data_IF_184974156507
#
_entry.id   IF_184974156507
#
_cell.length_a   1.000
_cell.length_b   1.000
_cell.length_c   1.000
_cell.angle_alpha   90.00
_cell.angle_beta   90.00
_cell.angle_gamma   90.00
#
_symmetry.space_group_name_H-M   'P 1'
#
loop_
_entity.id
_entity.type
_entity.pdbx_description
1 polymer ?
#
# COMPACT_ATOMS: atom_id res chain seq x y z
N UNK A 1 6.24 -15.99 -13.53
CA UNK A 1 5.16 -14.74 -14.08
C UNK A 1 6.39 -13.52 -13.74
N UNK A 2 6.05 -12.49 -14.38
CA UNK A 2 6.84 -11.51 -14.22
C UNK A 2 6.61 -10.42 -12.83
N UNK A 3 7.46 -10.22 -12.85
CA UNK A 3 7.22 -9.08 -11.37
C UNK A 3 6.26 -7.87 -11.48
N UNK A 4 5.70 -7.81 -12.49
CA UNK A 4 4.51 -6.85 -12.99
C UNK A 4 3.17 -7.26 -12.77
N UNK A 5 3.08 -8.71 -13.15
CA UNK A 5 1.81 -9.69 -13.12
C UNK A 5 1.76 -10.01 -11.59
N UNK A 6 2.46 -9.91 -11.06
CA UNK A 6 2.93 -10.49 -9.80
C UNK A 6 1.90 -9.53 -8.83
N UNK A 7 2.96 -8.21 -8.61
CA UNK A 7 1.82 -7.06 -8.37
C UNK A 7 0.96 -6.77 -9.03
N UNK A 8 0.10 -6.99 -10.13
CA UNK A 8 -1.36 -6.66 -10.48
C UNK A 8 -2.19 -8.03 -10.04
N UNK A 9 -1.30 -9.27 -9.97
CA UNK A 9 -2.63 -10.13 -9.40
C UNK A 9 -2.57 -10.11 -8.01
N UNK A 10 -1.42 -9.58 -7.18
CA UNK A 10 -1.76 -9.32 -5.67
C UNK A 10 -2.98 -7.99 -5.65
N UNK A 11 -3.03 -7.11 -6.26
CA UNK A 11 -3.57 -5.46 -6.51
C UNK A 11 -5.16 -6.34 -6.77
N UNK A 12 -5.27 -6.96 -7.67
CA UNK A 12 -6.82 -7.43 -7.95
C UNK A 12 -7.24 -8.31 -6.68
N UNK A 13 -6.54 -9.54 -6.12
CA UNK A 13 -7.07 -10.00 -4.87
C UNK A 13 -7.01 -9.14 -3.97
N UNK A 14 -6.42 -8.42 -3.79
CA UNK A 14 -6.54 -7.23 -2.17
C UNK A 14 -8.05 -5.84 -2.39
N UNK A 15 -7.92 -6.22 -3.48
CA UNK A 15 -9.37 -5.35 -4.27
C UNK A 15 -10.46 -6.04 -4.00
N UNK A 16 -10.38 -7.08 -4.64
CA UNK A 16 -11.61 -8.29 -3.63
C UNK A 16 -11.84 -8.58 -2.77
N UNK A 17 -10.77 -9.13 -1.99
CA UNK A 17 -10.89 -9.58 -0.42
C UNK A 17 -12.10 -8.67 0.46
N UNK A 18 -11.79 -7.23 0.41
CA UNK A 18 -13.11 -6.43 1.04
C UNK A 18 -13.66 -5.23 0.05
N UNK A 19 -14.99 -5.10 0.52
CA UNK A 19 -15.23 -4.09 -0.52
C UNK A 19 -14.90 -2.18 0.66
N UNK A 20 -13.57 -2.79 1.21
CA UNK A 20 -13.14 -1.03 2.32
C UNK A 20 -12.07 -1.06 1.73
N UNK A 21 -11.17 -1.46 0.91
CA UNK A 21 -9.84 -1.25 -0.09
C UNK A 21 -9.99 -0.52 -1.11
N UNK A 22 -9.81 0.48 -1.37
CA UNK A 22 -9.99 1.20 -2.90
C UNK A 22 -8.61 0.21 -3.57
N UNK A 23 -8.59 0.37 -5.36
CA UNK A 23 -7.73 -0.47 -5.49
C UNK A 23 -6.72 0.63 -5.83
N UNK A 24 -6.17 1.71 -5.23
CA UNK A 24 -4.84 2.74 -4.89
C UNK A 24 -4.21 1.84 -3.68
N UNK A 25 -5.45 1.67 -2.73
CA UNK A 25 -5.07 1.22 -1.37
C UNK A 25 -4.34 -0.09 -1.88
N UNK A 26 -5.16 -1.46 -2.33
CA UNK A 26 -4.38 -2.57 -2.65
C UNK A 26 -2.98 -2.13 -3.60
N UNK A 27 -2.91 -1.30 -4.28
CA UNK A 27 -2.02 -0.78 -4.88
C UNK A 27 -0.85 -0.49 -4.07
N UNK A 28 -0.88 0.32 -3.02
CA UNK A 28 0.23 0.73 -1.71
C UNK A 28 0.48 -0.67 -0.98
N UNK A 29 -0.77 -1.81 -0.75
CA UNK A 29 -0.26 -3.02 0.00
C UNK A 29 0.51 -3.84 -0.45
N UNK A 30 0.20 -3.94 -2.05
CA UNK A 30 0.81 -5.04 -2.98
C UNK A 30 2.22 -4.73 -3.07
N UNK A 31 2.30 -3.17 -3.30
CA UNK A 31 3.66 -2.36 -3.22
C UNK A 31 4.79 -2.44 -2.24
N UNK A 32 4.34 -2.46 -1.14
CA UNK A 32 5.11 -2.37 0.40
C UNK A 32 5.00 -4.29 0.76
N UNK A 33 4.15 -5.10 0.36
CA UNK A 33 4.42 -6.54 0.41
C UNK A 33 5.71 -7.22 -0.35
N UNK A 34 5.59 -6.62 -1.28
CA UNK A 34 6.55 -6.84 -2.45
C UNK A 34 7.80 -6.45 -2.26
N UNK A 35 8.09 -5.62 -1.16
CA UNK A 35 9.30 -4.79 -0.98
C UNK A 35 9.63 -3.81 -2.55
N UNK A 36 8.37 -3.59 -2.95
CA UNK A 36 8.49 -2.27 -4.01
C UNK A 36 8.47 -0.98 -3.47
N UNK A 37 7.50 -0.45 -2.55
CA UNK A 37 7.80 0.46 -2.17
C UNK A 37 7.31 0.67 -0.95
N UNK A 38 7.81 1.24 0.23
CA UNK A 38 7.73 1.38 1.61
C UNK A 38 6.92 3.17 2.16
N UNK A 39 6.95 4.01 0.91
CA UNK A 39 6.83 5.59 1.38
C UNK A 39 6.07 6.35 0.19
N UNK A 40 5.91 7.12 0.72
CA UNK A 40 4.80 8.05 -0.44
C UNK A 40 5.03 8.34 -1.16
N UNK A 41 6.46 9.07 -1.22
CA UNK A 41 6.79 9.31 -2.65
C UNK A 41 7.59 8.03 -3.41
N UNK A 42 8.27 7.68 -3.03
CA UNK A 42 8.53 6.20 -4.09
C UNK A 42 7.12 5.63 -4.79
N UNK A 43 6.49 5.32 -4.07
CA UNK A 43 5.20 5.08 -4.14
C UNK A 43 4.43 5.92 -5.82
N UNK A 44 4.43 7.08 -5.15
CA UNK A 44 3.84 8.50 -6.39
C UNK A 44 4.88 8.42 -7.84
N UNK A 45 6.00 8.24 -7.44
CA UNK A 45 7.62 7.95 -8.91
C UNK A 45 6.89 6.88 -9.41
N UNK A 46 6.90 5.63 -9.05
CA UNK A 46 7.12 4.33 -9.65
C UNK A 46 6.05 4.50 -10.39
N UNK A 47 5.25 4.45 -9.76
CA UNK A 47 3.26 4.62 -10.35
C UNK A 47 2.58 5.43 -11.03
N UNK A 48 3.03 6.38 -11.38
CA UNK A 48 2.72 7.67 -11.84
C UNK A 48 1.44 8.17 -11.21
N UNK A 49 1.42 8.01 -9.74
CA UNK A 49 -0.03 8.55 -9.37
C UNK A 49 0.72 9.82 -8.38
N UNK A 50 -0.53 10.72 -8.44
CA UNK A 50 -0.15 12.03 -7.72
C UNK A 50 -0.44 11.96 -6.40
N UNK A 51 0.90 12.60 -5.56
CA UNK A 51 1.22 12.37 -4.35
C UNK A 51 0.29 12.67 -3.30
N UNK A 52 -0.64 13.87 -3.17
CA UNK A 52 -1.98 13.90 -2.48
C UNK A 52 -2.73 12.56 -2.38
N UNK A 53 -3.17 12.04 -2.96
CA UNK A 53 -4.12 10.25 -3.51
C UNK A 53 -3.24 9.28 -2.66
N UNK A 54 -1.94 9.25 -2.93
CA UNK A 54 -1.30 8.61 -2.15
C UNK A 54 -1.18 8.79 -0.50
N UNK A 55 -1.13 9.83 -0.19
CA UNK A 55 -1.33 10.28 1.25
C UNK A 55 -2.55 9.88 1.41
N UNK A 56 -3.62 10.63 0.95
CA UNK A 56 -4.81 9.69 1.44
C UNK A 56 -5.13 8.46 1.79
N UNK A 57 -4.95 7.95 0.89
CA UNK A 57 -4.96 6.07 1.08
C UNK A 57 -4.12 6.12 2.33
N UNK A 58 -2.72 6.64 2.34
CA UNK A 58 -1.95 6.05 3.88
C UNK A 58 -2.68 6.37 5.23
N UNK A 59 -3.47 7.90 4.95
CA UNK A 59 -4.01 7.92 6.01
C UNK A 59 -5.37 6.53 6.46
N UNK A 60 -6.40 6.62 5.07
CA UNK A 60 -6.82 5.28 5.46
C UNK A 60 -6.56 4.04 5.97
N UNK A 61 -5.34 3.70 5.04
CA UNK A 61 -4.57 2.37 6.00
C UNK A 61 -4.14 2.26 7.12
N UNK A 62 -4.22 3.63 7.50
CA UNK A 62 -2.84 3.64 9.07
C UNK A 62 -4.38 4.05 9.94
N UNK A 63 -5.55 4.04 9.73
CA UNK A 63 -6.63 4.37 10.87
C UNK A 63 -7.02 2.77 11.54
N UNK A 64 -7.74 3.50 12.04
CA UNK A 64 -8.14 1.85 13.35
C UNK A 64 -8.86 0.68 12.16
N UNK A 65 -8.42 -0.79 12.54
CA UNK A 65 -8.72 -1.51 11.63
C UNK A 65 -8.05 -1.42 10.16
N UNK A 66 -6.70 -0.60 10.33
CA UNK A 66 -6.02 -0.49 8.75
C UNK A 66 -5.35 -1.62 8.75
N UNK A 67 -4.53 -1.42 7.88
CA UNK A 67 -3.86 -2.66 7.45
C UNK A 67 -2.09 -1.98 7.02
N UNK A 68 -1.86 -0.93 7.52
CA UNK A 68 -0.44 -0.10 7.50
C UNK A 68 -0.30 0.32 9.08
N UNK A 69 0.90 0.81 9.03
CA UNK A 69 2.11 1.67 10.31
C UNK A 69 2.75 2.22 9.66
N UNK A 70 1.74 3.80 10.10
CA UNK A 70 3.03 5.20 9.99
C UNK A 70 4.33 5.01 10.75
N UNK A 71 5.23 4.96 10.02
CA UNK A 71 6.74 5.13 10.59
C UNK A 71 7.44 6.38 10.74
N UNK A 72 7.34 7.05 9.88
CA UNK A 72 8.11 8.24 9.96
C UNK A 72 7.41 9.35 8.95
N UNK A 73 6.81 10.52 9.22
CA UNK A 73 6.42 11.55 8.46
C UNK A 73 7.95 12.76 8.56
N UNK A 74 8.12 12.99 7.09
CA UNK A 74 8.73 14.49 7.06
C UNK A 74 8.04 15.54 6.90
N UNK A 75 7.99 17.00 7.87
CA UNK A 75 6.97 17.48 7.60
C UNK A 75 7.93 18.80 6.75
N UNK A 76 8.81 18.78 5.94
CA UNK A 76 9.73 19.50 4.53
C UNK A 76 8.74 19.18 3.48
N UNK A 77 8.72 17.43 2.89
CA UNK A 77 8.86 16.99 1.82
C UNK A 77 7.56 15.97 1.92
N UNK A 78 6.46 16.38 2.72
CA UNK A 78 5.61 15.16 3.24
C UNK A 78 6.06 13.75 2.64
N UNK A 79 6.79 13.77 2.69
CA UNK A 79 7.37 12.19 2.26
C UNK A 79 6.46 11.15 3.81
N UNK A 80 5.64 10.38 3.46
CA UNK A 80 5.42 9.60 4.89
C UNK A 80 6.07 8.08 4.57
N UNK A 81 7.05 7.46 5.42
CA UNK A 81 7.29 5.93 5.27
C UNK A 81 5.91 5.34 6.32
N UNK A 82 6.08 3.55 5.84
CA UNK A 82 5.42 2.91 6.30
C UNK A 82 5.46 1.64 6.42
N UNK A 83 4.65 0.42 6.90
CA UNK A 83 5.09 -0.70 6.39
C UNK A 83 3.87 -1.26 7.11
N UNK A 84 3.46 -2.64 6.21
CA UNK A 84 2.08 -3.44 6.83
C UNK A 84 2.36 -3.72 8.18
N UNK A 85 1.36 -3.44 9.12
CA UNK A 85 0.86 -4.04 10.17
C UNK A 85 0.54 -5.54 10.17
N UNK A 86 0.64 -5.99 11.51
CA UNK A 86 0.35 -7.60 11.53
C UNK A 86 -1.25 -7.84 10.96
N UNK A 87 -2.43 -6.90 10.71
CA UNK A 87 -3.53 -7.38 9.31
C UNK A 87 -3.14 -7.05 8.30
N UNK A 88 -2.52 -6.53 7.80
CA UNK A 88 -1.54 -6.08 6.14
C UNK A 88 -0.71 -7.16 6.27
N UNK A 89 -0.34 -7.92 6.62
CA UNK A 89 0.57 -8.69 7.00
C UNK A 89 -0.20 -10.03 6.14
N UNK A 90 -0.99 -10.51 7.40
CA UNK A 90 -2.22 -11.60 6.82
C UNK A 90 -2.88 -11.64 5.71
N UNK A 91 -3.43 -10.50 5.24
CA UNK A 91 -4.67 -10.00 4.53
C UNK A 91 -3.44 -10.34 3.41
N UNK A 92 -2.30 -10.12 3.40
CA UNK A 92 -1.48 -10.33 1.94
C UNK A 92 -0.97 -11.86 2.13
N UNK A 93 -0.15 -12.64 2.83
CA UNK A 93 -0.45 -13.93 2.60
C UNK A 93 -1.73 -15.01 2.75
N UNK A 94 -2.92 -14.41 3.14
CA UNK A 94 -4.26 -14.73 2.54
C UNK A 94 -4.54 -14.80 0.86
N UNK A 95 -4.31 -13.28 0.46
CA UNK A 95 -4.26 -13.61 -1.16
C UNK A 95 -3.44 -13.79 -2.08
N UNK A 96 -2.15 -14.61 -1.30
CA UNK A 96 -0.96 -15.12 -2.16
C UNK A 96 0.10 -14.34 -2.35
N UNK A 97 0.77 -13.60 -1.57
CA UNK A 97 1.92 -13.74 -1.07
C UNK A 97 2.85 -14.40 -0.22
#
# INVERSE_FOLDING_TARGET
MSEEAEYLALVDALEASSGKISRLGAGILAATALDIASDSRTFSRLFGVAHALVLREIVALDADGGYIRVRQRDERTQRTRYELNAAGIRLAEEMGL
#
